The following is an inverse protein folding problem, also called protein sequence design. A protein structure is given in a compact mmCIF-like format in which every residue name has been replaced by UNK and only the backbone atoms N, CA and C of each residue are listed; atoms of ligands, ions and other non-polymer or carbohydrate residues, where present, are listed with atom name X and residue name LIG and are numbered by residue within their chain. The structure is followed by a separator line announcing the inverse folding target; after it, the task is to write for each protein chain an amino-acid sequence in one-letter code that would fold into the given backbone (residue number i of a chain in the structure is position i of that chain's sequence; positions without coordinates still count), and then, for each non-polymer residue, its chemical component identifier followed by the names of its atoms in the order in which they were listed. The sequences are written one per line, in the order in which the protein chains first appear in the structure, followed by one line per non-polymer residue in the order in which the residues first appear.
data_IF_144642971467
#
_entry.id   IF_144642971467
#
_cell.length_a   1.000
_cell.length_b   1.000
_cell.length_c   1.000
_cell.angle_alpha   90.00
_cell.angle_beta   90.00
_cell.angle_gamma   90.00
#
_symmetry.space_group_name_H-M   'P 1'
#
loop_
_entity.id
_entity.type
_entity.pdbx_description
1 polymer ?
#
# COMPACT_ATOMS: atom_id res chain seq x y z
N UNK A 1 19.17 -1.03 -21.23
CA UNK A 1 18.13 -1.98 -22.25
C UNK A 1 19.68 -2.66 -22.85
N UNK A 2 19.40 -3.95 -22.78
CA UNK A 2 20.79 -4.93 -23.56
C UNK A 2 20.69 -4.78 -24.49
N UNK A 3 21.77 -5.67 -25.32
CA UNK A 3 21.09 -5.87 -27.11
C UNK A 3 20.16 -6.96 -27.19
N UNK A 4 20.40 -8.32 -26.32
CA UNK A 4 19.46 -9.30 -27.24
C UNK A 4 17.80 -8.95 -26.71
N UNK A 5 17.94 -7.78 -25.92
CA UNK A 5 15.99 -7.23 -25.42
C UNK A 5 15.82 -6.18 -26.44
N UNK A 6 16.76 -5.44 -27.36
CA UNK A 6 16.66 -4.93 -28.43
C UNK A 6 16.04 -5.68 -29.51
N UNK A 7 17.22 -6.83 -29.89
CA UNK A 7 16.72 -7.74 -30.98
C UNK A 7 15.82 -8.34 -31.17
N UNK A 8 15.42 -8.67 -29.21
CA UNK A 8 13.66 -9.34 -29.15
C UNK A 8 12.56 -7.97 -29.71
N UNK A 9 12.71 -7.23 -30.05
CA UNK A 9 11.74 -5.65 -30.00
C UNK A 9 11.98 -5.23 -28.93
N UNK A 10 11.98 -5.43 -27.60
CA UNK A 10 11.97 -5.07 -26.33
C UNK A 10 12.77 -3.52 -26.15
N UNK A 11 12.16 -2.40 -26.48
CA UNK A 11 13.20 -1.03 -26.75
C UNK A 11 12.48 -0.06 -25.32
N UNK A 12 10.93 -0.77 -25.06
CA UNK A 12 10.42 -0.02 -23.93
C UNK A 12 10.29 -0.69 -22.59
N UNK A 13 10.07 0.02 -21.23
CA UNK A 13 10.10 -0.40 -19.90
C UNK A 13 8.49 -1.23 -20.48
N UNK A 14 7.87 -0.53 -20.92
CA UNK A 14 6.39 -1.16 -20.96
C UNK A 14 6.06 -2.63 -21.76
N UNK A 15 6.69 -2.79 -22.67
CA UNK A 15 7.08 -3.62 -23.53
C UNK A 15 7.60 -4.95 -22.05
N UNK A 16 8.67 -4.54 -22.05
CA UNK A 16 9.94 -5.76 -21.13
C UNK A 16 8.75 -5.89 -19.72
N UNK A 17 8.04 -4.75 -18.94
CA UNK A 17 6.82 -5.33 -18.07
C UNK A 17 6.05 -6.35 -18.30
N UNK A 18 5.29 -6.76 -19.82
CA UNK A 18 4.71 -7.79 -20.13
C UNK A 18 5.40 -8.98 -20.60
N UNK A 19 6.57 -9.13 -20.19
CA UNK A 19 6.74 -10.37 -20.14
C UNK A 19 7.25 -11.11 -19.18
N UNK A 20 7.09 -12.78 -18.73
CA UNK A 20 7.75 -13.86 -18.05
C UNK A 20 8.77 -13.30 -18.00
N UNK A 21 9.16 -14.07 -16.91
CA UNK A 21 11.03 -14.43 -16.11
C UNK A 21 11.28 -15.50 -16.89
N UNK A 22 10.66 -16.63 -17.63
CA UNK A 22 10.85 -17.79 -18.16
C UNK A 22 10.93 -16.93 -20.06
N UNK A 23 10.39 -16.08 -20.66
CA UNK A 23 10.40 -15.35 -22.14
C UNK A 23 11.97 -14.71 -21.69
N UNK A 24 12.12 -13.82 -20.42
CA UNK A 24 13.28 -12.76 -20.34
C UNK A 24 14.68 -13.83 -20.34
N UNK A 25 14.75 -15.10 -19.45
CA UNK A 25 16.32 -16.12 -19.55
C UNK A 25 16.01 -16.36 -20.87
N UNK A 26 15.18 -17.01 -21.51
CA UNK A 26 15.27 -17.05 -23.07
C UNK A 26 16.23 -16.42 -23.91
N UNK A 27 15.62 -14.74 -23.78
CA UNK A 27 16.23 -13.53 -24.72
C UNK A 27 17.63 -13.25 -24.25
N UNK A 28 17.67 -13.49 -22.78
CA UNK A 28 19.21 -12.81 -22.35
C UNK A 28 19.73 -14.18 -22.24
N UNK A 29 19.43 -15.21 -22.25
CA UNK A 29 20.89 -16.75 -22.49
C UNK A 29 21.64 -16.56 -23.92
N UNK A 30 21.16 -15.62 -24.56
CA UNK A 30 21.82 -15.70 -26.12
C UNK A 30 22.75 -14.27 -25.73
N UNK A 31 23.03 -13.68 -24.71
CA UNK A 31 23.55 -12.57 -24.69
C UNK A 31 25.25 -13.40 -23.78
N UNK A 32 25.03 -14.54 -23.57
CA UNK A 32 25.53 -15.00 -22.31
C UNK A 32 26.15 -14.62 -21.09
N UNK A 33 24.98 -13.49 -20.35
CA UNK A 33 24.70 -13.01 -19.34
C UNK A 33 24.27 -13.57 -18.42
N UNK A 34 24.86 -14.21 -17.31
CA UNK A 34 24.85 -14.43 -15.66
C UNK A 34 23.76 -13.60 -15.08
N UNK A 35 22.52 -13.30 -15.95
CA UNK A 35 21.30 -12.61 -14.90
C UNK A 35 20.51 -13.66 -14.86
N UNK A 36 20.65 -14.99 -15.32
CA UNK A 36 19.37 -15.64 -14.54
C UNK A 36 18.54 -15.66 -13.04
N UNK A 37 19.17 -14.69 -12.27
CA UNK A 37 18.50 -15.03 -11.32
C UNK A 37 17.68 -13.39 -11.08
N UNK A 38 18.21 -12.44 -11.35
CA UNK A 38 17.86 -10.93 -11.29
C UNK A 38 16.66 -10.80 -12.77
N UNK A 39 17.18 -11.59 -13.76
CA UNK A 39 15.96 -11.44 -14.31
C UNK A 39 14.15 -11.44 -14.18
N UNK A 40 13.96 -12.10 -13.13
CA UNK A 40 12.72 -12.69 -12.28
C UNK A 40 12.46 -11.19 -11.71
N UNK A 41 13.06 -10.18 -11.39
CA UNK A 41 12.78 -9.51 -11.17
C UNK A 41 12.43 -8.02 -12.25
N UNK A 42 12.97 -8.06 -13.20
CA UNK A 42 12.77 -7.46 -14.50
C UNK A 42 11.43 -6.53 -15.09
N UNK A 43 10.06 -8.10 -14.96
CA UNK A 43 9.49 -7.10 -15.39
C UNK A 43 8.63 -6.32 -14.13
N UNK A 44 8.70 -6.27 -13.17
CA UNK A 44 7.99 -5.57 -11.85
C UNK A 44 8.79 -4.24 -12.11
N UNK A 45 10.33 -4.22 -11.63
CA UNK A 45 11.22 -3.13 -12.16
C UNK A 45 10.80 -1.98 -13.50
N UNK A 46 10.35 -2.55 -14.81
CA UNK A 46 10.07 -2.25 -15.84
C UNK A 46 8.64 -1.85 -15.88
N UNK A 47 8.12 -1.91 -14.80
CA UNK A 47 5.95 -1.95 -14.86
C UNK A 47 6.26 -0.82 -13.57
N UNK A 48 7.14 -0.40 -12.69
CA UNK A 48 7.39 0.85 -12.03
C UNK A 48 7.94 1.86 -12.99
N UNK A 49 9.14 2.06 -13.56
CA UNK A 49 9.76 2.44 -14.71
C UNK A 49 8.79 3.49 -15.70
N UNK A 50 8.24 2.33 -16.35
CA UNK A 50 7.25 2.59 -17.54
C UNK A 50 5.73 3.29 -16.67
N UNK A 51 5.81 3.24 -15.18
CA UNK A 51 4.48 4.07 -15.04
C UNK A 51 5.03 5.23 -13.65
N UNK A 52 6.57 6.09 -14.69
CA UNK A 52 7.13 6.49 -13.69
C UNK A 52 6.96 6.84 -12.28
N UNK A 53 6.95 5.91 -11.39
CA UNK A 53 7.29 5.71 -10.24
C UNK A 53 8.60 5.16 -9.57
N UNK A 54 9.58 6.21 -9.62
CA UNK A 54 10.93 6.35 -9.49
C UNK A 54 10.81 5.80 -7.45
N UNK A 55 10.19 6.35 -7.05
CA UNK A 55 10.36 6.04 -5.89
C UNK A 55 10.23 4.86 -5.06
N UNK A 56 8.80 4.32 -5.51
CA UNK A 56 8.78 3.05 -5.91
C UNK A 56 9.76 1.91 -5.86
N UNK A 57 9.91 2.54 -7.23
CA UNK A 57 11.47 1.54 -7.73
C UNK A 57 12.60 1.60 -7.29
N UNK A 58 12.89 2.66 -6.92
CA UNK A 58 14.38 2.85 -5.42
C UNK A 58 13.92 1.99 -4.08
N UNK A 59 12.42 1.79 -4.06
CA UNK A 59 12.69 0.91 -2.75
C UNK A 59 12.41 0.08 -2.99
N UNK A 60 11.88 -0.66 -4.34
CA UNK A 60 11.42 -1.99 -4.65
C UNK A 60 12.86 -2.53 -4.94
N UNK A 61 13.93 -1.87 -5.22
CA UNK A 61 15.16 -2.09 -5.91
C UNK A 61 15.91 -2.41 -4.41
N UNK A 62 15.55 -1.82 -3.45
CA UNK A 62 16.09 -1.81 -2.18
C UNK A 62 15.83 -3.17 -1.17
N UNK A 63 14.14 -3.37 -1.33
CA UNK A 63 13.61 -4.53 -1.01
C UNK A 63 14.52 -6.07 -1.50
N UNK A 64 14.71 -5.95 -2.85
CA UNK A 64 15.36 -6.84 -3.62
C UNK A 64 16.52 -7.95 -2.75
N UNK A 65 16.60 -9.20 -2.79
CA UNK A 65 17.80 -9.70 -2.19
C UNK A 65 18.44 -10.24 -3.15
N UNK A 66 19.84 -9.96 -3.41
CA UNK A 66 20.47 -10.09 -5.05
C UNK A 66 20.01 -10.03 -6.10
N UNK A 67 18.44 -9.12 -5.99
CA UNK A 67 17.89 -8.88 -7.86
C UNK A 67 16.71 -9.79 -7.33
N UNK A 68 16.22 -10.67 -6.79
CA UNK A 68 15.16 -11.56 -6.54
C UNK A 68 14.30 -10.86 -5.15
N UNK A 69 13.04 -11.23 -5.08
CA UNK A 69 11.95 -10.94 -4.02
C UNK A 69 12.64 -12.11 -2.53
N UNK A 70 12.61 -11.78 -1.48
CA UNK A 70 13.27 -11.68 -0.44
C UNK A 70 12.46 -13.46 -0.58
N UNK A 71 13.44 -14.51 0.08
CA UNK A 71 12.37 -15.91 0.24
C UNK A 71 11.75 -15.80 1.62
N UNK A 72 11.37 -15.15 2.12
CA UNK A 72 10.58 -14.51 3.50
C UNK A 72 8.85 -14.86 3.03
N UNK A 73 8.14 -15.40 1.92
CA UNK A 73 7.39 -15.34 1.60
C UNK A 73 6.61 -14.02 0.60
N UNK A 74 7.48 -13.05 1.14
CA UNK A 74 6.76 -11.77 0.69
C UNK A 74 6.60 -11.53 -0.96
N UNK A 75 5.85 -11.10 -1.18
CA UNK A 75 5.75 -10.96 -2.61
C UNK A 75 5.80 -9.42 -3.62
N UNK A 76 6.08 -9.45 -4.70
CA UNK A 76 6.09 -7.92 -5.42
C UNK A 76 4.58 -7.64 -4.98
N UNK A 77 3.34 -8.28 -5.36
CA UNK A 77 2.18 -7.30 -4.67
C UNK A 77 1.90 -6.78 -3.68
N UNK A 78 2.48 -7.67 -2.42
CA UNK A 78 2.40 -7.22 -0.90
C UNK A 78 3.28 -6.31 -0.89
N UNK A 79 4.56 -6.29 -1.03
CA UNK A 79 5.22 -4.92 -1.05
C UNK A 79 4.58 -3.75 -2.08
N UNK A 80 4.39 -3.95 -3.42
CA UNK A 80 3.76 -2.36 -3.84
C UNK A 80 2.62 -2.54 -2.92
N UNK A 81 1.72 -2.99 -2.79
CA UNK A 81 0.30 -2.64 -1.75
C UNK A 81 1.13 -1.78 -0.58
N UNK A 82 1.77 -2.30 0.29
CA UNK A 82 2.72 -1.78 1.54
C UNK A 82 3.27 -0.11 1.20
N UNK A 83 3.89 -0.27 0.14
CA UNK A 83 4.91 0.95 -0.42
C UNK A 83 4.26 1.69 -0.89
N UNK A 84 3.35 1.40 -1.39
CA UNK A 84 2.23 2.65 -2.50
C UNK A 84 1.11 3.26 -1.17
N UNK A 85 1.18 2.49 0.01
CA UNK A 85 0.26 3.11 0.82
C UNK A 85 1.11 3.86 1.63
N UNK A 86 2.28 3.76 1.62
CA UNK A 86 3.76 4.91 2.27
C UNK A 86 4.09 5.91 1.83
N UNK A 87 3.66 5.56 0.75
CA UNK A 87 4.11 6.96 -0.32
C UNK A 87 2.85 7.50 -0.51
N UNK A 88 1.48 7.46 -0.58
CA UNK A 88 0.37 7.87 -0.76
C UNK A 88 -1.01 7.57 0.33
N UNK A 89 -0.74 8.32 1.59
CA UNK A 89 -1.29 7.80 3.06
C UNK A 89 -2.93 8.46 2.61
N UNK A 90 -4.09 7.97 2.84
CA UNK A 90 -4.85 8.60 2.96
C UNK A 90 -5.18 9.61 4.43
N UNK A 91 -5.96 10.56 4.19
CA UNK A 91 -6.52 11.72 5.63
C UNK A 91 -7.02 10.70 6.14
N UNK A 92 -6.53 10.06 7.49
CA UNK A 92 -7.36 8.76 8.44
C UNK A 92 -7.97 10.11 9.18
N UNK A 93 -7.81 11.24 9.24
CA UNK A 93 -8.46 12.35 10.30
C UNK A 93 -9.81 12.68 9.30
N UNK A 94 -10.69 12.42 7.98
CA UNK A 94 -11.86 12.52 7.91
C UNK A 94 -12.44 11.82 8.23
N UNK A 95 -12.01 10.39 9.29
CA UNK A 95 -12.82 9.63 10.25
C UNK A 95 -12.99 10.23 11.50
N UNK A 96 -14.67 10.27 11.79
CA UNK A 96 -15.10 10.79 12.63
C UNK A 96 -14.28 10.51 14.11
N UNK A 97 -13.72 11.59 14.92
CA UNK A 97 -12.94 10.59 15.99
C UNK A 97 -11.31 10.54 15.82
N UNK A 98 -10.93 10.59 14.84
CA UNK A 98 -9.75 10.45 14.62
C UNK A 98 -8.81 11.37 14.56
N UNK A 99 -8.52 11.83 15.19
CA UNK A 99 -7.89 13.31 15.53
C UNK A 99 -6.26 13.31 14.74
N UNK A 100 -5.59 14.74 14.88
CA UNK A 100 -3.88 14.20 14.39
C UNK A 100 -3.09 13.33 15.42
N UNK A 101 -3.49 13.64 16.82
CA UNK A 101 -2.30 12.27 17.51
C UNK A 101 -2.45 10.66 16.81
N UNK A 102 -4.07 10.69 16.61
CA UNK A 102 -4.27 8.99 16.60
C UNK A 102 -4.35 8.76 15.11
N UNK A 103 -4.12 9.60 13.98
CA UNK A 103 -3.51 9.46 12.67
C UNK A 103 -2.11 9.12 12.59
N UNK A 104 -1.54 10.49 13.53
CA UNK A 104 -0.12 9.52 13.37
C UNK A 104 0.42 8.01 14.34
N UNK A 105 -0.83 7.71 15.16
CA UNK A 105 -0.59 5.98 16.37
C UNK A 105 -0.85 5.19 15.36
N UNK A 106 -1.66 5.68 15.06
CA UNK A 106 -2.18 4.46 13.30
C UNK A 106 -1.03 4.80 12.58
N UNK A 107 -0.81 5.90 12.00
CA UNK A 107 0.50 5.91 10.89
C UNK A 107 1.40 4.80 11.10
N UNK A 108 1.87 4.90 12.12
CA UNK A 108 3.79 4.43 12.97
C UNK A 108 3.18 2.69 13.09
N UNK A 109 2.01 2.76 13.33
CA UNK A 109 1.31 0.79 13.58
C UNK A 109 1.10 0.38 11.35
N UNK A 110 1.41 1.12 11.13
CA UNK A 110 1.30 1.00 9.69
C UNK A 110 0.50 1.04 8.96
N UNK A 111 -0.77 1.96 9.25
CA UNK A 111 -2.13 1.77 9.07
C UNK A 111 -2.06 3.52 8.54
N UNK A 112 -1.82 3.39 6.99
CA UNK A 112 -2.08 5.03 6.35
C UNK A 112 -3.07 5.31 5.64
N UNK A 113 -3.87 4.17 5.14
CA UNK A 113 -5.03 4.13 4.65
C UNK A 113 -6.25 3.63 4.81
N UNK A 114 -7.25 3.92 4.01
CA UNK A 114 -9.10 3.92 4.69
C UNK A 114 -9.06 2.01 4.56
N UNK A 115 -8.37 1.99 3.82
CA UNK A 115 -8.38 0.02 2.99
C UNK A 115 -8.01 -0.93 4.43
N UNK A 116 -6.70 -0.55 5.07
CA UNK A 116 -6.19 -0.67 6.08
C UNK A 116 -6.64 -0.47 7.32
N UNK A 117 -7.32 0.66 7.67
CA UNK A 117 -8.06 0.80 8.81
C UNK A 117 -9.76 0.25 8.72
N UNK A 118 -10.09 -0.03 7.57
CA UNK A 118 -11.46 -0.65 7.24
C UNK A 118 -10.72 -2.45 8.02
N UNK A 119 -9.61 -3.09 7.47
CA UNK A 119 -9.30 -4.52 7.31
C UNK A 119 -8.60 -4.82 9.00
N UNK A 120 -8.21 -3.54 9.69
CA UNK A 120 -8.19 -3.49 11.04
C UNK A 120 -8.80 -4.50 11.84
N UNK A 121 -8.82 -4.80 12.86
CA UNK A 121 -9.31 -5.32 13.96
C UNK A 121 -9.57 -4.36 15.16
N UNK A 122 -10.43 -4.26 16.03
CA UNK A 122 -10.12 -3.22 17.62
C UNK A 122 -9.07 -3.49 18.32
N UNK A 123 -8.43 -4.80 18.60
CA UNK A 123 -7.59 -5.01 18.89
C UNK A 123 -6.39 -4.52 17.98
N UNK A 124 -6.01 -4.49 17.05
CA UNK A 124 -4.86 -4.01 16.49
C UNK A 124 -4.69 -2.14 16.83
N UNK A 125 -6.23 -1.63 16.65
CA UNK A 125 -6.38 -0.14 16.31
C UNK A 125 -6.59 -0.04 18.30
N UNK A 126 -6.65 -0.48 19.61
CA UNK A 126 -6.44 -0.13 20.22
C UNK A 126 -4.49 -0.78 21.05
N UNK A 127 -4.00 -1.62 20.16
CA UNK A 127 -2.67 -2.03 20.22
C UNK A 127 -2.20 -0.28 20.12
N UNK A 128 -2.45 0.13 18.20
CA UNK A 128 -1.44 1.18 17.91
C UNK A 128 -2.05 2.37 18.81
N UNK A 129 -2.55 2.47 19.28
CA UNK A 129 -3.19 3.53 20.54
C UNK A 129 -2.35 3.53 21.91
N UNK A 130 -2.11 2.60 22.51
CA UNK A 130 -1.71 2.18 23.53
C UNK A 130 -0.09 2.66 23.56
N UNK A 131 0.12 1.83 22.33
CA UNK A 131 2.14 2.27 22.12
C UNK A 131 2.40 3.48 22.47
N UNK A 132 1.57 4.08 21.83
CA UNK A 132 1.24 6.26 21.29
C UNK A 132 1.38 6.39 22.56
N UNK A 133 0.66 5.63 24.04
CA UNK A 133 0.03 6.13 24.97
C UNK A 133 -0.82 7.25 25.00
N UNK A 134 -1.50 6.63 24.16
CA UNK A 134 -3.03 7.93 23.85
C UNK A 134 -4.39 6.74 24.56
N UNK A 135 -5.17 8.37 24.86
CA UNK A 135 -6.30 7.43 25.60
C UNK A 135 -7.32 6.74 24.35
N UNK A 136 -8.16 5.56 25.04
CA UNK A 136 -8.69 5.07 23.80
C UNK A 136 -10.05 6.15 23.46
N UNK A 137 -10.34 5.90 21.98
CA UNK A 137 -11.19 7.20 21.32
C UNK A 137 -12.56 6.12 21.94
N UNK A 138 -13.73 7.15 22.40
CA UNK A 138 -14.92 6.23 22.99
C UNK A 138 -15.61 5.66 21.24
N UNK A 139 -15.32 6.46 19.84
CA UNK A 139 -15.61 6.20 18.80
C UNK A 139 -15.20 5.20 18.11
N UNK A 140 -13.67 4.84 18.77
CA UNK A 140 -13.03 3.41 18.20
C UNK A 140 -13.92 2.43 17.05
N UNK A 141 -14.80 2.05 18.49
CA UNK A 141 -15.65 0.85 17.40
C UNK A 141 -16.02 1.34 16.15
N UNK A 142 -16.01 2.67 15.57
CA UNK A 142 -16.49 3.30 14.13
C UNK A 142 -15.95 3.26 13.25
N UNK A 143 -14.81 3.29 13.58
CA UNK A 143 -13.79 3.59 12.69
C UNK A 143 -13.50 3.07 11.34
N UNK A 144 -13.56 1.45 11.64
CA UNK A 144 -13.30 0.79 10.23
C UNK A 144 -14.57 0.80 9.41
N UNK A 145 -15.94 0.88 9.58
CA UNK A 145 -17.39 0.73 9.32
C UNK A 145 -17.33 2.13 8.64
N UNK A 146 -17.37 3.53 8.89
CA UNK A 146 -16.78 4.66 8.17
C UNK A 146 -15.23 4.92 7.32
N UNK A 147 -14.52 4.18 7.70
CA UNK A 147 -13.34 3.64 6.14
C UNK A 147 -14.09 3.02 5.48
N UNK A 148 -14.64 1.93 5.64
CA UNK A 148 -15.49 1.05 4.85
C UNK A 148 -16.39 2.04 3.74
N UNK A 149 -16.78 2.99 3.93
CA UNK A 149 -17.67 4.13 3.06
C UNK A 149 -17.31 4.50 1.93
N UNK A 150 -15.32 4.84 3.08
CA UNK A 150 -14.92 5.91 2.11
C UNK A 150 -13.51 5.04 0.81
N UNK A 151 -13.75 3.05 1.60
CA UNK A 151 -12.82 2.71 0.53
C UNK A 151 -13.77 2.36 -0.68
N UNK A 152 -15.36 1.77 -0.72
CA UNK A 152 -16.39 1.56 -1.32
C UNK A 152 -16.65 3.17 -2.13
N UNK A 153 -16.20 4.88 -1.87
CA UNK A 153 -16.43 5.85 -2.52
C UNK A 153 -17.77 6.06 -2.35
N UNK A 154 -18.39 5.43 -1.04
CA UNK A 154 -19.75 6.09 -1.04
C UNK A 154 -19.87 7.38 0.16
N UNK A 155 -19.29 8.51 -0.47
CA UNK A 155 -19.62 9.41 0.26
C UNK A 155 -20.88 9.66 0.86
N UNK A 156 -22.23 9.42 0.68
CA UNK A 156 -23.51 9.90 1.14
C UNK A 156 -23.55 9.52 2.16
N UNK A 157 -23.14 7.42 2.18
CA UNK A 157 -23.67 6.73 3.10
C UNK A 157 -22.54 7.09 4.48
N UNK A 158 -21.04 7.83 3.90
CA UNK A 158 -20.34 8.01 5.51
C UNK A 158 -20.70 9.27 5.62
N UNK A 159 -21.48 10.43 4.82
CA UNK A 159 -21.79 11.64 5.41
C UNK A 159 -23.21 11.01 6.68
N UNK A 160 -23.96 10.07 5.97
CA UNK A 160 -24.82 9.94 6.81
C UNK A 160 -24.83 9.26 8.22
N UNK A 161 -23.64 8.46 8.40
CA UNK A 161 -23.66 7.59 9.34
C UNK A 161 -22.99 8.65 10.51
N UNK A 162 -21.41 9.43 9.58
CA UNK A 162 -20.82 10.83 10.62
C UNK A 162 -21.80 11.67 11.13
N UNK A 163 -22.89 11.81 10.45
CA UNK A 163 -23.71 13.12 11.18
C UNK A 163 -24.96 11.96 12.11
N UNK A 164 -25.32 11.11 12.48
CA UNK A 164 -25.62 10.28 12.80
C UNK A 164 -24.83 10.04 14.52
N UNK A 165 -23.81 9.95 14.48
CA UNK A 165 -22.71 9.97 15.08
C UNK A 165 -22.50 11.19 15.86
N UNK A 166 -22.49 12.20 15.15
CA UNK A 166 -22.46 12.92 15.66
C UNK A 166 -23.59 13.95 16.47
N UNK A 167 -25.01 13.45 15.87
CA UNK A 167 -26.34 13.69 16.86
C UNK A 167 -26.22 12.71 18.00
N UNK A 168 -26.26 11.81 17.95
CA UNK A 168 -26.25 11.44 18.72
C UNK A 168 -25.02 11.71 20.68
N UNK A 169 -23.84 12.34 19.75
CA UNK A 169 -22.84 13.02 21.02
C UNK A 169 -23.79 14.41 21.35
N UNK A 170 -24.53 14.87 20.49
CA UNK A 170 -25.17 15.94 20.97
C UNK A 170 -26.46 15.64 21.93
N UNK A 171 -27.29 14.63 21.74
CA UNK A 171 -28.58 14.64 22.74
C UNK A 171 -27.91 14.20 24.01
N UNK A 172 -26.97 13.90 24.11
CA UNK A 172 -26.14 14.05 25.54
C UNK A 172 -26.69 15.21 26.90
N UNK A 173 -26.56 16.32 26.62
CA UNK A 173 -26.15 17.59 26.86
C UNK A 173 -28.13 18.41 26.97
N UNK A 174 -29.19 17.79 27.39
CA UNK A 174 -30.17 18.99 27.67
C UNK A 174 -31.10 18.04 28.64
N UNK A 175 -30.58 19.13 30.09
CA UNK A 175 -31.27 18.80 31.36
C UNK A 175 -32.05 17.86 32.21
#
# INVERSE_FOLDING_TARGET
MSASLKKAGITTYQELSTKTPDELKEIVSADGLRLARSVVSWPNQASLLARGQFDLFDEYTDWLDAGVPPSDGSTFHAFATASFAAVNPDDLKRIEGIGPAMERALNAAGITTYAQLHDADQTRLRAALDEAGLRLAPSLPTWAEQAGYLVRGDEEGFLALTSELTAGRRTGDED
#
